data_IF_941392798814
#
_entry.id   IF_941392798814
#
_cell.length_a   1.000
_cell.length_b   1.000
_cell.length_c   1.000
_cell.angle_alpha   90.00
_cell.angle_beta   90.00
_cell.angle_gamma   90.00
#
_symmetry.space_group_name_H-M   'P 1'
#
loop_
_entity.id
_entity.type
_entity.pdbx_description
1 polymer ?
#
# COMPACT_ATOMS: atom_id res chain seq x y z
N UNK A 1 3.08 20.44 -13.44
CA UNK A 1 3.72 19.36 -11.90
C UNK A 1 3.11 18.57 -11.38
N UNK A 2 2.97 17.25 -11.10
CA UNK A 2 2.59 16.01 -11.06
C UNK A 2 2.51 16.59 -9.18
N UNK A 3 0.94 16.02 -8.81
CA UNK A 3 0.63 16.56 -8.02
C UNK A 3 0.44 15.40 -6.86
N UNK A 4 1.41 15.48 -5.79
CA UNK A 4 1.19 14.14 -5.01
C UNK A 4 0.32 13.36 -4.09
N UNK A 5 0.05 12.30 -4.42
CA UNK A 5 -1.32 11.45 -3.77
C UNK A 5 -0.79 11.13 -2.66
N UNK A 6 -1.59 12.12 -1.63
CA UNK A 6 -1.34 12.05 -0.31
C UNK A 6 -2.42 11.25 0.36
N UNK A 7 -3.68 11.16 -0.02
CA UNK A 7 -4.78 10.16 0.55
C UNK A 7 -5.39 9.82 -0.61
N UNK A 8 -6.33 8.77 -0.31
CA UNK A 8 -7.14 8.37 -1.16
C UNK A 8 -8.38 7.57 0.00
N UNK A 9 -10.00 7.92 -0.93
CA UNK A 9 -11.55 7.20 -0.71
C UNK A 9 -11.92 6.31 -1.44
N UNK A 10 -11.11 5.41 -2.19
CA UNK A 10 -12.36 4.51 -2.84
C UNK A 10 -12.76 4.15 -1.56
N UNK A 11 -14.07 3.47 -2.13
CA UNK A 11 -15.02 2.60 -2.38
C UNK A 11 -14.99 1.85 -3.17
N UNK A 12 -14.88 0.30 -2.69
CA UNK A 12 -15.11 -0.99 -2.38
C UNK A 12 -16.59 -1.96 -2.12
N UNK A 13 -16.89 -3.07 -3.17
CA UNK A 13 -17.78 -3.76 -2.43
C UNK A 13 -16.96 -4.85 -1.75
N UNK A 14 -17.92 -4.79 -0.51
CA UNK A 14 -17.26 -6.04 0.61
C UNK A 14 -15.99 -4.84 1.76
N UNK A 15 -16.22 -3.74 1.21
CA UNK A 15 -15.12 -2.81 1.97
C UNK A 15 -15.49 -2.98 3.47
N UNK A 16 -14.62 -3.49 4.29
CA UNK A 16 -15.11 -3.34 5.49
C UNK A 16 -14.67 -2.48 6.72
N UNK A 17 -13.03 -1.96 6.53
CA UNK A 17 -12.61 -0.72 6.96
C UNK A 17 -11.62 -0.31 5.64
N UNK A 18 -11.24 1.19 6.14
CA UNK A 18 -9.90 1.61 5.42
C UNK A 18 -8.94 2.20 6.62
N UNK A 19 -7.69 1.50 6.68
CA UNK A 19 -6.87 2.15 7.58
C UNK A 19 -5.77 3.01 6.62
N UNK A 20 -5.96 4.42 7.09
CA UNK A 20 -5.12 5.66 7.06
C UNK A 20 -3.87 5.47 8.23
N UNK A 21 -2.58 4.56 7.53
CA UNK A 21 -1.53 4.90 8.04
C UNK A 21 -0.70 6.16 7.71
N UNK A 22 0.47 6.17 8.56
CA UNK A 22 2.03 7.02 7.90
C UNK A 22 1.83 7.65 6.35
N UNK A 23 1.95 6.59 5.69
CA UNK A 23 2.63 6.61 4.60
C UNK A 23 1.41 5.43 3.22
N UNK A 24 1.06 5.06 3.68
CA UNK A 24 -0.17 4.01 3.27
C UNK A 24 -1.82 3.87 3.72
N UNK A 25 -2.68 4.03 2.68
CA UNK A 25 -3.83 3.65 2.97
C UNK A 25 -4.54 2.17 2.30
N UNK A 26 -4.80 1.93 3.53
CA UNK A 26 -5.41 0.02 3.35
C UNK A 26 -6.57 0.10 3.76
N UNK A 27 -7.16 -0.58 2.75
CA UNK A 27 -8.76 -1.15 2.43
C UNK A 27 -8.68 -2.44 2.88
N UNK A 28 -9.34 -3.26 3.55
CA UNK A 28 -9.29 -4.39 3.89
C UNK A 28 -11.36 -4.95 3.48
N UNK A 29 -11.23 -5.58 1.86
CA UNK A 29 -12.40 -6.11 1.57
C UNK A 29 -12.53 -7.77 1.70
N UNK A 30 -13.71 -7.95 2.43
CA UNK A 30 -14.48 -9.08 3.40
C UNK A 30 -13.39 -9.88 4.19
N UNK A 31 -12.45 -9.22 4.76
CA UNK A 31 -11.40 -10.19 5.52
C UNK A 31 -10.49 -11.16 4.92
N UNK A 32 -10.73 -10.79 3.63
CA UNK A 32 -10.32 -11.80 2.69
C UNK A 32 -8.73 -11.61 2.36
N UNK A 33 -8.87 -9.64 1.57
CA UNK A 33 -7.95 -8.98 0.64
C UNK A 33 -7.80 -7.69 1.00
N UNK A 34 -6.58 -7.66 0.72
CA UNK A 34 -6.35 -6.21 1.26
C UNK A 34 -5.35 -5.68 -0.12
N UNK A 35 -5.99 -4.30 0.02
CA UNK A 35 -5.39 -3.18 -1.29
C UNK A 35 -4.72 -2.23 -0.63
N UNK A 36 -3.56 -2.34 -1.05
CA UNK A 36 -2.63 -1.54 -0.37
C UNK A 36 -2.17 -0.52 -1.10
N UNK A 37 -2.47 0.99 -0.62
CA UNK A 37 -2.15 2.28 -1.85
C UNK A 37 -0.75 2.46 -0.96
N UNK A 38 0.23 2.85 -1.71
CA UNK A 38 1.23 3.96 -1.31
C UNK A 38 1.52 4.73 -2.03
N UNK A 39 1.17 5.51 -0.46
CA UNK A 39 0.94 7.65 -0.81
C UNK A 39 2.21 8.00 -1.20
N UNK A 40 2.56 9.12 -1.49
CA UNK A 40 3.47 9.92 -1.81
C UNK A 40 4.08 10.81 -0.44
N UNK A 41 3.23 10.84 0.66
CA UNK A 41 3.42 10.66 2.10
C UNK A 41 4.34 10.57 2.56
N UNK A 42 5.36 11.08 3.44
CA UNK A 42 6.94 10.75 4.08
C UNK A 42 6.36 11.25 5.54
N UNK A 43 7.20 10.41 6.03
CA UNK A 43 6.93 11.15 7.99
C UNK A 43 8.39 10.38 8.41
N UNK A 44 9.12 11.26 9.01
CA UNK A 44 10.06 11.44 9.73
C UNK A 44 10.23 12.34 11.44
N UNK A 45 10.66 11.30 12.17
CA UNK A 45 10.43 11.96 13.60
C UNK A 45 9.13 11.64 14.12
N UNK A 46 8.67 10.82 13.79
CA UNK A 46 7.11 10.44 13.91
C UNK A 46 5.95 11.36 13.49
N UNK A 47 6.07 12.15 12.97
CA UNK A 47 5.07 13.09 12.29
C UNK A 47 5.55 13.05 10.53
N UNK A 48 4.07 13.15 9.74
CA UNK A 48 3.80 13.29 8.73
C UNK A 48 4.21 14.53 8.00
N UNK A 49 5.13 14.95 6.72
CA UNK A 49 5.43 15.95 6.41
C UNK A 49 4.28 16.84 5.52
N UNK A 50 3.89 17.92 5.45
CA UNK A 50 2.92 17.91 5.22
C UNK A 50 3.14 18.25 3.70
N UNK A 51 4.38 18.23 3.17
CA UNK A 51 4.45 18.42 1.35
C UNK A 51 4.91 16.56 1.07
N UNK A 52 3.88 16.45 0.26
CA UNK A 52 4.23 15.00 -0.44
C UNK A 52 5.42 14.77 -1.17
N UNK A 53 6.00 13.77 -1.67
CA UNK A 53 7.36 13.88 -2.71
C UNK A 53 6.46 12.94 -3.88
N UNK A 54 6.41 13.77 -4.99
CA UNK A 54 5.49 12.82 -6.14
C UNK A 54 6.05 11.61 -6.49
N UNK A 55 5.23 10.67 -6.99
CA UNK A 55 6.02 9.49 -7.33
C UNK A 55 6.61 8.67 -6.40
N UNK A 56 7.18 9.30 -5.21
CA UNK A 56 7.43 8.19 -4.12
C UNK A 56 6.57 6.92 -4.12
N UNK A 57 5.31 7.26 -3.91
CA UNK A 57 4.87 5.58 -3.59
C UNK A 57 5.10 4.52 -5.02
N UNK A 58 4.91 5.32 -5.77
CA UNK A 58 5.01 4.37 -7.22
C UNK A 58 6.34 3.47 -7.11
N UNK A 59 7.44 4.79 -6.66
CA UNK A 59 8.69 3.81 -6.90
C UNK A 59 8.92 2.60 -5.38
N UNK A 60 8.19 3.27 -4.28
CA UNK A 60 8.66 2.24 -3.34
C UNK A 60 7.43 0.84 -3.40
N UNK A 61 6.46 1.03 -3.93
CA UNK A 61 5.52 0.14 -4.05
C UNK A 61 6.03 -0.87 -5.32
N UNK A 62 6.75 -0.69 -6.56
CA UNK A 62 7.22 -1.68 -7.35
C UNK A 62 8.52 -2.20 -6.85
N UNK A 63 9.58 -0.97 -5.83
CA UNK A 63 10.21 -1.98 -5.69
C UNK A 63 10.11 -3.30 -4.53
N UNK A 64 9.05 -2.63 -3.60
CA UNK A 64 8.20 -4.19 -3.08
C UNK A 64 7.75 -4.90 -3.33
N UNK A 65 7.06 -4.68 -4.29
CA UNK A 65 6.31 -5.89 -5.75
C UNK A 65 7.22 -6.40 -6.27
N UNK A 66 8.09 -6.40 -6.25
CA UNK A 66 9.65 -6.61 -7.35
C UNK A 66 10.19 -7.80 -6.40
N UNK A 67 10.42 -7.31 -4.74
CA UNK A 67 11.09 -8.46 -4.13
C UNK A 67 9.79 -9.08 -3.72
N UNK A 68 9.32 -8.79 -3.14
CA UNK A 68 7.83 -9.86 -3.08
C UNK A 68 7.61 -11.26 -4.34
N UNK A 69 8.12 -10.65 -5.49
CA UNK A 69 7.80 -11.77 -6.83
C UNK A 69 9.33 -12.65 -6.54
N UNK A 70 10.24 -11.80 -6.47
CA UNK A 70 11.86 -12.54 -6.43
C UNK A 70 12.23 -13.73 -5.50
N UNK A 71 11.04 -13.53 -4.25
CA UNK A 71 11.46 -14.74 -3.02
C UNK A 71 10.02 -15.57 -3.02
N UNK A 72 9.14 -15.24 -3.95
CA UNK A 72 8.34 -16.09 -3.48
C UNK A 72 8.09 -17.53 -3.78
N UNK A 73 9.21 -18.19 -4.31
CA UNK A 73 9.65 -19.24 -4.63
C UNK A 73 10.28 -19.93 -2.95
N UNK A 74 11.20 -19.19 -2.41
CA UNK A 74 11.33 -19.77 -0.92
C UNK A 74 10.55 -19.23 -0.12
N UNK A 75 9.68 -18.18 0.31
CA UNK A 75 8.51 -17.62 1.24
C UNK A 75 7.28 -17.48 0.84
N UNK A 76 6.77 -18.13 0.97
CA UNK A 76 4.81 -17.51 0.73
C UNK A 76 4.98 -15.94 1.32
N UNK A 77 4.20 -15.28 0.63
CA UNK A 77 4.27 -13.72 0.81
C UNK A 77 2.39 -13.71 0.34
N UNK A 78 2.30 -12.36 1.34
CA UNK A 78 0.62 -11.83 1.02
C UNK A 78 0.51 -11.32 -0.23
N UNK A 79 1.22 -11.13 -1.53
CA UNK A 79 1.16 -10.26 -2.46
C UNK A 79 -0.14 -11.17 -3.92
N UNK A 80 -1.03 -10.57 -4.46
CA UNK A 80 -1.43 -11.69 -5.26
C UNK A 80 -0.95 -10.89 -6.59
N UNK A 81 -1.42 -9.31 -6.81
CA UNK A 81 -1.46 -8.34 -7.89
C UNK A 81 -0.90 -7.12 -7.43
N UNK A 82 0.12 -6.31 -8.74
CA UNK A 82 0.28 -4.96 -8.55
C UNK A 82 -0.45 -4.22 -10.04
N UNK A 83 -1.91 -3.75 -9.55
CA UNK A 83 -2.81 -3.81 -10.79
C UNK A 83 -1.96 -2.41 -11.20
N UNK A 84 -1.88 -1.33 -10.65
CA UNK A 84 -1.21 -0.08 -10.46
C UNK A 84 -0.24 0.17 -10.24
N UNK A 85 1.15 1.15 -10.54
CA UNK A 85 2.49 1.49 -10.07
C UNK A 85 2.20 1.63 -8.62
N UNK A 86 1.07 2.43 -7.99
CA UNK A 86 1.11 2.52 -6.01
C UNK A 86 0.53 1.62 -5.43
N UNK A 87 -0.27 0.77 -6.24
CA UNK A 87 -0.87 -0.38 -5.94
C UNK A 87 -0.88 -1.48 -5.36
N UNK A 88 -0.52 -2.88 -4.41
CA UNK A 88 -0.78 -3.85 -4.34
C UNK A 88 -1.74 -4.51 -3.55
N UNK A 89 -1.99 -5.69 -4.35
CA UNK A 89 -3.19 -6.26 -4.10
C UNK A 89 -2.72 -7.97 -3.11
N UNK A 90 -3.21 -7.95 -2.35
CA UNK A 90 -3.06 -9.74 -1.30
C UNK A 90 -3.75 -10.15 -0.23
N UNK A 91 -3.76 -10.54 0.23
CA UNK A 91 -4.15 -11.56 0.89
C UNK A 91 -4.27 -10.77 2.36
N UNK A 92 -5.32 -11.10 2.94
CA UNK A 92 -5.50 -10.60 4.43
C UNK A 92 -4.37 -11.65 5.23
N UNK A 93 -4.15 -10.74 6.22
CA UNK A 93 -2.96 -11.35 7.14
C UNK A 93 -3.03 -10.57 8.72
N UNK A 94 -3.15 -11.48 9.62
CA UNK A 94 -2.76 -11.54 10.75
C UNK A 94 -1.38 -10.89 10.94
N UNK A 95 -0.99 -9.36 11.80
CA UNK A 95 0.33 -8.99 12.18
C UNK A 95 0.83 -10.22 13.22
N UNK A 96 2.06 -10.49 13.46
CA UNK A 96 1.88 -11.01 14.45
C UNK A 96 2.55 -9.37 15.85
N UNK A 97 2.39 -9.82 17.01
CA UNK A 97 2.29 -8.92 17.89
C UNK A 97 3.94 -8.90 18.90
#
# INVERSE_FOLDING_TARGET
MAEAIKNTNFKFPGLINIYHGKVRDVYNINDKYLVMVATDRISAFDVVLPKGIPYKGQVLNQVAAKFLDATADIVPNWKIASPDPMVTIGHFAEPFK
#
